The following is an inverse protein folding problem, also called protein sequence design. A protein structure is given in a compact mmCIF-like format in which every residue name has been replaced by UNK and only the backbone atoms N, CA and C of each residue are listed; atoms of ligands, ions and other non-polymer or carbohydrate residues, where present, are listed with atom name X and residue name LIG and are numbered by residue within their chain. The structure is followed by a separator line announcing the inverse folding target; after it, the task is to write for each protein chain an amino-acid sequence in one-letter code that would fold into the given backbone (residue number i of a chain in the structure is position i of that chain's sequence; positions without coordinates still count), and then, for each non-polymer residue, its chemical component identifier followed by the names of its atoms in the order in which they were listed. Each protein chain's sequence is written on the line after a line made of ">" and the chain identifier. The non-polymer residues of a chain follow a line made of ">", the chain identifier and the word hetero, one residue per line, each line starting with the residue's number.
data_IF_860954819808
#
_entry.id   IF_860954819808
#
_cell.length_a   1.000
_cell.length_b   1.000
_cell.length_c   1.000
_cell.angle_alpha   90.00
_cell.angle_beta   90.00
_cell.angle_gamma   90.00
#
_symmetry.space_group_name_H-M   'P 1'
#
loop_
_entity.id
_entity.type
_entity.pdbx_description
1 polymer ?
#
# COMPACT_ATOMS: atom_id res chain seq x y z
N UNK A 1 7.53 18.70 -12.62
CA UNK A 1 9.40 18.35 -13.43
C UNK A 1 9.68 16.59 -13.04
N UNK A 2 8.80 15.59 -13.35
CA UNK A 2 8.60 14.38 -12.65
C UNK A 2 9.71 13.40 -13.71
N UNK A 3 8.46 13.09 -14.80
CA UNK A 3 8.62 12.64 -15.47
C UNK A 3 9.81 13.16 -16.79
N UNK A 4 9.59 13.97 -16.79
CA UNK A 4 11.42 14.87 -18.12
C UNK A 4 12.50 14.80 -17.44
N UNK A 5 13.01 14.71 -16.22
CA UNK A 5 13.93 14.39 -15.52
C UNK A 5 14.16 12.73 -15.86
N UNK A 6 13.59 12.06 -15.53
CA UNK A 6 13.35 10.58 -15.85
C UNK A 6 13.88 9.97 -17.31
N UNK A 7 13.95 11.11 -18.21
CA UNK A 7 13.52 11.12 -20.06
C UNK A 7 15.59 10.19 -20.30
N UNK A 8 16.03 10.91 -19.42
CA UNK A 8 17.78 10.45 -19.57
C UNK A 8 17.86 8.71 -19.51
N UNK A 9 17.25 8.13 -18.46
CA UNK A 9 17.62 6.97 -18.25
C UNK A 9 16.50 5.76 -19.13
N UNK A 10 16.10 6.43 -20.01
CA UNK A 10 15.32 5.92 -21.36
C UNK A 10 14.34 4.37 -20.18
N UNK A 11 14.97 3.18 -21.30
CA UNK A 11 14.35 2.24 -20.76
C UNK A 11 14.62 1.59 -19.20
N UNK A 12 15.11 2.10 -18.44
CA UNK A 12 15.93 1.49 -17.25
C UNK A 12 14.90 2.58 -16.21
N UNK A 13 14.05 3.71 -16.89
CA UNK A 13 13.35 4.76 -15.99
C UNK A 13 12.93 4.05 -15.00
N UNK A 14 11.29 3.30 -15.68
CA UNK A 14 10.64 2.20 -14.97
C UNK A 14 11.21 1.75 -13.77
N UNK A 15 11.65 1.22 -13.72
CA UNK A 15 12.48 0.27 -12.89
C UNK A 15 13.09 1.22 -11.49
N UNK A 16 13.71 2.77 -12.22
CA UNK A 16 14.19 3.69 -11.13
C UNK A 16 13.55 4.19 -10.59
N UNK A 17 11.89 4.70 -11.12
CA UNK A 17 11.22 5.75 -10.42
C UNK A 17 9.55 5.14 -11.00
N UNK A 18 8.69 5.37 -10.27
CA UNK A 18 7.25 5.24 -11.41
C UNK A 18 7.17 6.33 -11.87
N UNK A 19 6.11 6.53 -12.95
CA UNK A 19 5.75 7.66 -13.40
C UNK A 19 4.57 9.00 -12.77
N UNK A 20 5.15 10.04 -12.83
CA UNK A 20 4.18 11.05 -12.15
C UNK A 20 2.70 10.52 -12.11
N UNK A 21 1.61 10.07 -12.75
CA UNK A 21 0.56 9.13 -12.98
C UNK A 21 0.70 8.22 -12.61
N UNK A 22 1.25 7.30 -12.27
CA UNK A 22 1.27 5.95 -11.31
C UNK A 22 1.47 6.65 -9.87
N UNK A 23 2.65 7.70 -9.46
CA UNK A 23 2.70 8.17 -8.42
C UNK A 23 1.92 9.11 -7.67
N UNK A 24 0.99 9.76 -8.58
CA UNK A 24 -0.34 10.90 -8.33
C UNK A 24 -1.44 9.90 -7.63
N UNK A 25 -1.63 8.56 -8.69
CA UNK A 25 -2.79 7.49 -8.57
C UNK A 25 -2.63 7.05 -6.95
N UNK A 26 -0.97 6.36 -6.99
CA UNK A 26 -0.91 5.75 -5.41
C UNK A 26 -1.19 6.76 -4.60
N UNK A 27 -0.88 8.28 -4.34
CA UNK A 27 -1.26 8.67 -3.73
C UNK A 27 -2.28 9.41 -3.02
N UNK A 28 -3.28 9.29 -4.37
CA UNK A 28 -4.85 9.84 -4.06
C UNK A 28 -5.65 8.54 -3.82
N UNK A 29 -5.18 7.49 -3.70
CA UNK A 29 -6.08 6.62 -3.43
C UNK A 29 -6.59 6.43 -2.39
N UNK A 30 -7.90 5.83 -1.97
CA UNK A 30 -8.73 5.63 -0.84
C UNK A 30 -7.79 5.62 0.28
N UNK A 31 -7.68 5.52 1.49
CA UNK A 31 -6.75 5.18 2.58
C UNK A 31 -7.18 5.36 4.26
N UNK A 32 -7.92 4.64 4.68
CA UNK A 32 -8.33 4.81 6.04
C UNK A 32 -7.29 4.77 7.60
N UNK A 33 -6.49 5.77 7.99
CA UNK A 33 -5.98 5.62 8.90
C UNK A 33 -6.34 4.50 10.21
N UNK A 34 -7.91 4.34 10.28
CA UNK A 34 -7.78 4.31 11.40
C UNK A 34 -8.67 2.59 11.06
N UNK A 35 -8.69 2.38 9.87
CA UNK A 35 -8.58 0.65 9.74
C UNK A 35 -7.93 -0.03 8.78
N UNK A 36 -7.30 0.96 8.18
CA UNK A 36 -5.97 -0.26 7.21
C UNK A 36 -5.10 -0.02 8.08
N UNK A 37 -4.14 -1.36 8.83
CA UNK A 37 -3.44 -1.57 9.23
C UNK A 37 -2.42 -3.00 8.86
N UNK A 38 -1.29 -3.14 9.59
CA UNK A 38 -0.64 -4.42 9.53
C UNK A 38 -0.78 -5.39 10.66
N UNK A 39 -1.11 -6.82 10.19
CA UNK A 39 -1.42 -7.92 11.74
C UNK A 39 0.05 -8.65 11.12
N UNK A 40 0.24 -9.26 12.65
CA UNK A 40 1.29 -10.44 11.83
C UNK A 40 -0.03 -12.18 11.34
N UNK A 41 0.80 -12.61 10.98
CA UNK A 41 0.58 -13.52 10.46
C UNK A 41 1.63 -14.90 10.42
N UNK A 42 1.37 -15.83 10.48
CA UNK A 42 2.02 -17.07 10.90
C UNK A 42 3.08 -17.45 9.16
N UNK A 43 2.52 -17.54 8.32
CA UNK A 43 3.58 -17.77 6.80
C UNK A 43 4.39 -16.29 6.49
N UNK A 44 3.73 -15.54 6.86
CA UNK A 44 4.26 -14.13 5.90
C UNK A 44 4.71 -13.28 7.04
N UNK A 45 5.12 -13.15 8.22
CA UNK A 45 5.48 -12.40 8.88
C UNK A 45 4.07 -11.13 9.93
N UNK A 46 3.99 -10.59 7.90
CA UNK A 46 3.10 -9.33 8.46
C UNK A 46 2.47 -9.06 7.37
N UNK A 47 0.79 -9.46 7.58
CA UNK A 47 -0.31 -8.58 6.23
C UNK A 47 -0.89 -7.30 6.11
N UNK A 48 -1.19 -7.20 5.43
CA UNK A 48 -2.29 -6.27 5.35
C UNK A 48 -3.47 -6.12 6.02
N UNK A 49 -4.56 -5.45 6.41
CA UNK A 49 -5.83 -6.15 6.87
C UNK A 49 -6.81 -4.84 6.79
N UNK A 50 -7.40 -5.04 6.97
CA UNK A 50 -8.69 -3.51 7.24
C UNK A 50 -9.35 -4.10 8.69
N UNK A 51 -9.42 -3.19 9.74
CA UNK A 51 -10.33 -3.50 10.79
C UNK A 51 -11.75 -3.27 10.58
N UNK A 52 -12.58 -4.86 10.85
CA UNK A 52 -13.71 -4.46 10.99
C UNK A 52 -14.66 -4.35 12.14
N UNK A 53 -14.26 -4.63 13.45
CA UNK A 53 -14.71 -4.58 14.16
C UNK A 53 -13.77 -4.38 15.99
N UNK A 54 -14.41 -4.43 16.85
CA UNK A 54 -13.35 -3.57 17.86
C UNK A 54 -14.15 -4.65 19.27
N UNK A 55 -13.89 -5.05 19.90
CA UNK A 55 -14.09 -5.84 21.93
C UNK A 55 -13.21 -5.35 22.58
N UNK A 56 -13.22 -4.23 23.11
CA UNK A 56 -12.49 -4.02 23.81
C UNK A 56 -10.68 -3.85 23.78
N UNK A 57 -10.15 -4.81 23.94
CA UNK A 57 -8.47 -4.93 23.77
C UNK A 57 -8.59 -5.73 22.65
N UNK A 58 -9.59 -6.35 22.04
CA UNK A 58 -9.35 -7.70 20.98
C UNK A 58 -9.85 -6.76 19.72
N UNK A 59 -9.15 -6.93 18.72
CA UNK A 59 -9.52 -6.32 17.31
C UNK A 59 -9.91 -7.40 16.32
N UNK A 60 -10.71 -7.65 15.47
CA UNK A 60 -10.60 -8.19 14.35
C UNK A 60 -10.70 -7.71 13.04
N UNK A 61 -10.24 -8.02 12.33
CA UNK A 61 -9.76 -7.54 10.88
C UNK A 61 -9.64 -8.42 9.93
N UNK A 62 -9.79 -8.08 8.64
CA UNK A 62 -10.48 -9.03 7.32
C UNK A 62 -8.82 -8.72 6.88
N UNK A 63 -8.35 -9.95 6.42
CA UNK A 63 -6.76 -9.91 5.55
C UNK A 63 -6.85 -9.62 4.14
N UNK A 64 -6.36 -8.88 3.36
CA UNK A 64 -5.52 -8.47 2.63
C UNK A 64 -5.95 -10.06 1.45
N UNK A 65 -5.87 -11.01 1.85
CA UNK A 65 -5.63 -12.21 0.92
C UNK A 65 -7.05 -13.06 1.50
N UNK A 66 -8.09 -12.61 2.29
CA UNK A 66 -9.41 -12.85 2.31
C UNK A 66 -9.91 -14.03 3.57
N UNK A 67 -8.98 -13.84 4.93
CA UNK A 67 -9.66 -14.70 5.47
C UNK A 67 -10.32 -13.67 6.55
#
# INVERSE_FOLDING_TARGET
>A
MGDAAMAEFGAAAPFLRKSDIERLEAQTRPFDMKKECFVPDAEEEYVKASIVSRDGDKITCETSKGA
#
